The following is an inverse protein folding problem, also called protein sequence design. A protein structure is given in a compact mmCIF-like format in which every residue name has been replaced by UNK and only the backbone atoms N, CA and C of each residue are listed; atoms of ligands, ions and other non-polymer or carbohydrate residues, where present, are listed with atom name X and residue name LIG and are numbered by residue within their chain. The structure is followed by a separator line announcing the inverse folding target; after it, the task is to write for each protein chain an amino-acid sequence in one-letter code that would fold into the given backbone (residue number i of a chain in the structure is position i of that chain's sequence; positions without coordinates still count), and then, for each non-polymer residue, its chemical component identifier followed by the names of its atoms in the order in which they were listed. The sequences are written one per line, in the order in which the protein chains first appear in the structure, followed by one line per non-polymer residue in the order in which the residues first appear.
data_IF_112532481128
#
_entry.id   IF_112532481128
#
_cell.length_a   1.000
_cell.length_b   1.000
_cell.length_c   1.000
_cell.angle_alpha   90.00
_cell.angle_beta   90.00
_cell.angle_gamma   90.00
#
_symmetry.space_group_name_H-M   'P 1'
#
loop_
_entity.id
_entity.type
_entity.pdbx_description
1 polymer ?
#
# COMPACT_ATOMS: atom_id res chain seq x y z
N UNK A 1 -13.35 -24.01 5.01
CA UNK A 1 -14.43 -23.34 4.06
C UNK A 1 -14.81 -23.13 2.68
N UNK A 2 -16.10 -23.04 2.43
CA UNK A 2 -16.50 -22.82 1.12
C UNK A 2 -17.59 -22.02 0.94
N UNK A 3 -17.53 -20.48 0.48
CA UNK A 3 -18.10 -19.41 -0.28
C UNK A 3 -19.22 -19.83 -1.64
N UNK A 4 -20.21 -19.08 -1.79
CA UNK A 4 -20.81 -18.81 -2.81
C UNK A 4 -21.73 -17.54 -2.86
N UNK A 5 -21.50 -16.96 -3.98
CA UNK A 5 -22.38 -15.27 -4.46
C UNK A 5 -22.51 -15.70 -5.61
N UNK A 6 -23.49 -15.21 -6.16
CA UNK A 6 -24.36 -15.15 -6.97
C UNK A 6 -24.44 -13.74 -7.54
N UNK A 7 -24.43 -13.50 -8.95
CA UNK A 7 -24.80 -11.98 -9.30
C UNK A 7 -25.01 -11.84 -10.96
N UNK A 8 -25.63 -10.73 -10.76
CA UNK A 8 -25.87 -10.53 -12.10
C UNK A 8 -24.73 -9.59 -13.03
N UNK A 9 -24.41 -9.26 -14.38
CA UNK A 9 -23.79 -8.03 -15.46
C UNK A 9 -24.90 -7.87 -16.20
N UNK A 10 -24.85 -6.42 -16.42
CA UNK A 10 -25.64 -5.96 -17.24
C UNK A 10 -25.15 -6.20 -19.12
N UNK A 11 -26.08 -6.43 -19.89
CA UNK A 11 -25.42 -7.04 -21.18
C UNK A 11 -25.38 -5.97 -21.83
N UNK A 12 -25.45 -4.68 -21.01
CA UNK A 12 -25.10 -3.39 -21.98
C UNK A 12 -23.78 -3.31 -21.89
N UNK A 13 -23.12 -3.94 -20.42
CA UNK A 13 -21.64 -3.72 -19.97
C UNK A 13 -20.76 -5.03 -21.27
N UNK A 14 -20.78 -5.43 -21.67
CA UNK A 14 -20.28 -6.29 -22.25
C UNK A 14 -19.06 -6.00 -23.00
N UNK A 15 -18.97 -4.69 -23.49
CA UNK A 15 -17.85 -4.47 -23.96
C UNK A 15 -16.47 -3.93 -23.07
N UNK A 16 -17.07 -3.93 -21.86
CA UNK A 16 -16.03 -3.47 -20.40
C UNK A 16 -15.20 -4.46 -19.68
N UNK A 17 -14.22 -4.40 -19.12
CA UNK A 17 -13.45 -5.51 -18.41
C UNK A 17 -13.99 -5.57 -16.80
N UNK A 18 -14.25 -7.00 -16.57
CA UNK A 18 -14.28 -7.13 -15.12
C UNK A 18 -13.17 -7.44 -14.31
N UNK A 19 -13.14 -7.13 -12.88
CA UNK A 19 -12.25 -8.02 -12.29
C UNK A 19 -12.68 -8.13 -10.59
N UNK A 20 -12.59 -9.04 -10.00
CA UNK A 20 -13.20 -9.76 -9.01
C UNK A 20 -11.77 -9.54 -8.24
N UNK A 21 -12.06 -7.91 -6.93
CA UNK A 21 -10.84 -8.01 -6.06
C UNK A 21 -11.67 -8.53 -4.75
N UNK A 22 -10.73 -9.37 -3.86
CA UNK A 22 -10.52 -9.85 -2.63
C UNK A 22 -9.55 -8.17 -1.75
N UNK A 23 -9.99 -7.80 -0.63
CA UNK A 23 -8.77 -7.01 -0.09
C UNK A 23 -8.49 -7.78 1.40
N UNK A 24 -9.18 -9.05 1.75
CA UNK A 24 -8.19 -9.68 2.77
C UNK A 24 -9.31 -11.18 2.57
N UNK A 25 -8.77 -12.28 2.31
CA UNK A 25 -9.22 -13.60 2.53
C UNK A 25 -8.53 -14.44 3.62
N UNK A 26 -8.66 -14.86 4.56
CA UNK A 26 -7.78 -15.36 5.50
C UNK A 26 -8.10 -17.09 5.14
N UNK A 27 -6.73 -17.88 4.80
CA UNK A 27 -6.21 -17.78 3.86
C UNK A 27 -5.62 -18.65 2.66
N UNK A 28 -5.24 -19.03 1.64
CA UNK A 28 -5.37 -19.93 1.06
C UNK A 28 -5.98 -19.88 0.21
N UNK A 29 -6.73 -18.67 -0.25
CA UNK A 29 -8.04 -18.90 -1.20
C UNK A 29 -7.80 -19.25 -2.50
N UNK A 30 -8.70 -20.24 -2.90
CA UNK A 30 -8.92 -20.86 -4.15
C UNK A 30 -10.23 -20.10 -4.88
N UNK A 31 -9.89 -19.73 -6.34
CA UNK A 31 -11.91 -18.99 -6.55
C UNK A 31 -11.76 -19.23 -8.04
N UNK A 32 -13.36 -19.88 -8.02
CA UNK A 32 -13.62 -19.89 -9.58
C UNK A 32 -14.89 -19.25 -9.81
N UNK A 33 -15.06 -19.02 -10.80
CA UNK A 33 -16.23 -18.15 -11.23
C UNK A 33 -16.90 -18.71 -12.78
N UNK A 34 -18.41 -19.33 -12.74
CA UNK A 34 -19.00 -20.22 -13.38
C UNK A 34 -18.82 -21.50 -13.64
N UNK A 35 -17.52 -22.00 -12.56
CA UNK A 35 -17.10 -23.36 -12.64
C UNK A 35 -15.70 -23.43 -13.56
N UNK A 36 -14.88 -22.23 -13.94
CA UNK A 36 -13.90 -22.16 -14.22
C UNK A 36 -12.93 -21.49 -13.01
N UNK A 37 -11.70 -22.27 -12.57
CA UNK A 37 -10.84 -21.86 -12.10
C UNK A 37 -9.87 -20.43 -12.15
N UNK A 38 -10.43 -19.66 -11.54
CA UNK A 38 -9.63 -18.49 -11.76
C UNK A 38 -8.33 -18.70 -11.09
N UNK A 39 -7.75 -18.63 -9.97
CA UNK A 39 -6.44 -18.75 -9.51
C UNK A 39 -6.62 -18.64 -8.00
N UNK A 40 -5.94 -18.39 -6.94
CA UNK A 40 -5.29 -18.46 -5.77
C UNK A 40 -4.90 -17.67 -5.24
N UNK A 41 -5.22 -16.95 -3.87
CA UNK A 41 -4.12 -15.91 -3.31
C UNK A 41 -3.59 -16.60 -1.78
N UNK A 42 -2.31 -16.94 -1.53
CA UNK A 42 -1.80 -17.64 -0.10
C UNK A 42 -1.69 -16.48 0.91
N UNK A 43 -2.18 -15.14 0.45
CA UNK A 43 -1.64 -14.34 1.80
C UNK A 43 -3.19 -14.54 2.28
N UNK A 44 -3.04 -14.12 3.57
CA UNK A 44 -4.80 -13.65 4.68
C UNK A 44 -4.27 -12.12 4.60
N UNK A 45 -2.92 -11.42 4.33
CA UNK A 45 -3.52 -10.13 4.86
C UNK A 45 -3.66 -8.97 3.38
N UNK A 46 -2.69 -9.20 2.45
CA UNK A 46 -2.47 -8.73 1.04
C UNK A 46 -3.65 -9.22 0.05
N UNK A 47 -4.58 -8.30 -0.31
CA UNK A 47 -5.55 -8.61 -1.25
C UNK A 47 -5.19 -8.70 -2.97
N UNK A 48 -5.59 -9.74 -3.50
CA UNK A 48 -5.63 -9.52 -4.52
C UNK A 48 -6.77 -9.74 -5.92
N UNK A 49 -6.43 -9.44 -6.76
CA UNK A 49 -7.31 -8.73 -8.03
C UNK A 49 -7.37 -9.81 -9.02
N UNK A 50 -8.31 -10.24 -9.46
CA UNK A 50 -8.21 -11.24 -10.60
C UNK A 50 -9.20 -10.59 -11.95
N UNK A 51 -8.38 -10.94 -13.12
CA UNK A 51 -9.67 -10.42 -14.18
C UNK A 51 -10.45 -11.34 -14.59
N UNK A 52 -11.32 -11.36 -14.84
CA UNK A 52 -12.89 -12.63 -14.38
C UNK A 52 -13.40 -12.11 -15.88
N UNK A 53 -12.95 -11.52 -16.94
CA UNK A 53 -14.20 -10.87 -18.11
C UNK A 53 -14.39 -11.94 -18.84
N UNK A 54 -13.50 -12.64 -19.36
CA UNK A 54 -13.95 -13.72 -20.51
C UNK A 54 -14.79 -14.93 -19.60
N UNK A 55 -15.07 -14.92 -18.18
CA UNK A 55 -15.97 -15.87 -17.98
C UNK A 55 -17.04 -14.97 -17.31
N UNK A 56 -17.64 -14.24 -17.65
CA UNK A 56 -18.90 -13.69 -17.21
C UNK A 56 -19.68 -14.14 -18.25
N UNK A 57 -21.27 -14.40 -18.03
CA UNK A 57 -22.47 -14.54 -18.29
C UNK A 57 -23.14 -13.25 -18.09
N UNK A 58 -23.20 -12.89 -19.04
CA UNK A 58 -24.18 -11.52 -19.70
C UNK A 58 -25.58 -11.97 -19.66
N UNK A 59 -26.26 -13.45 -19.93
CA UNK A 59 -27.21 -13.97 -20.03
C UNK A 59 -28.03 -14.05 -18.85
N UNK A 60 -27.16 -15.07 -17.95
CA UNK A 60 -27.38 -15.76 -16.59
C UNK A 60 -26.40 -15.45 -15.37
N UNK A 61 -26.84 -15.34 -14.22
CA UNK A 61 -26.64 -15.48 -13.15
C UNK A 61 -25.35 -16.23 -12.90
N UNK A 62 -24.13 -15.39 -12.50
CA UNK A 62 -23.01 -15.57 -12.54
C UNK A 62 -22.65 -16.13 -11.11
N UNK A 63 -22.12 -17.70 -10.90
CA UNK A 63 -21.82 -17.97 -9.40
C UNK A 63 -20.44 -17.97 -8.95
N UNK A 64 -19.42 -17.07 -8.26
CA UNK A 64 -18.10 -16.71 -7.38
C UNK A 64 -18.46 -18.05 -6.42
N UNK A 65 -17.03 -18.66 -6.51
CA UNK A 65 -16.74 -19.98 -5.37
C UNK A 65 -15.39 -19.35 -4.97
N UNK A 66 -15.31 -19.27 -4.36
CA UNK A 66 -14.19 -18.94 -2.71
C UNK A 66 -14.03 -20.64 -1.95
N UNK A 67 -13.17 -20.97 -1.90
CA UNK A 67 -12.83 -22.28 -1.12
C UNK A 67 -11.08 -21.45 0.01
N UNK A 68 -11.40 -21.37 1.21
CA UNK A 68 -10.79 -21.12 2.27
C UNK A 68 -10.02 -22.17 3.18
N UNK A 69 -8.65 -21.80 2.98
CA UNK A 69 -8.22 -23.25 4.17
C UNK A 69 -7.32 -22.78 4.37
N UNK A 70 -7.90 -22.26 5.67
CA UNK A 70 -7.29 -21.87 6.88
C UNK A 70 -6.73 -22.97 7.66
N UNK A 71 -6.16 -24.00 7.71
CA UNK A 71 -5.43 -24.65 8.33
C UNK A 71 -3.99 -24.80 8.75
N UNK A 72 -3.50 -23.73 7.90
CA UNK A 72 -2.00 -23.86 7.93
C UNK A 72 -1.89 -22.56 9.06
N UNK A 73 -1.13 -22.76 10.15
CA UNK A 73 -1.07 -21.77 11.33
C UNK A 73 0.18 -20.93 10.82
N UNK A 74 -0.26 -19.64 11.17
CA UNK A 74 0.90 -18.63 10.16
C UNK A 74 1.55 -17.74 11.76
N UNK A 75 0.80 -17.79 12.82
CA UNK A 75 1.23 -17.25 13.94
C UNK A 75 0.93 -15.60 14.41
N UNK A 76 1.48 -15.23 15.08
CA UNK A 76 0.82 -13.58 15.00
C UNK A 76 -0.15 -13.27 15.65
N UNK A 77 -0.79 -14.20 16.10
CA UNK A 77 -2.24 -13.90 17.05
C UNK A 77 -3.24 -13.13 16.15
N UNK A 78 -4.73 -13.65 16.63
CA UNK A 78 -5.97 -13.31 16.09
C UNK A 78 -6.13 -13.00 14.51
N UNK A 79 -6.06 -14.23 13.81
CA UNK A 79 -5.80 -14.23 12.71
C UNK A 79 -7.40 -14.53 11.68
N UNK A 80 -8.23 -15.43 12.76
CA UNK A 80 -9.73 -15.91 12.07
C UNK A 80 -9.15 -16.83 11.46
N UNK A 81 -10.74 -16.57 10.15
CA UNK A 81 -10.45 -17.26 9.04
C UNK A 81 -11.71 -16.99 8.16
N UNK A 82 -11.48 -17.08 6.90
CA UNK A 82 -12.80 -16.41 5.75
C UNK A 82 -12.42 -15.80 5.08
N UNK A 83 -13.74 -15.00 4.13
CA UNK A 83 -13.51 -13.30 3.58
C UNK A 83 -14.04 -12.53 5.12
N UNK A 84 -12.72 -11.59 5.32
CA UNK A 84 -12.96 -10.64 6.29
C UNK A 84 -13.08 -9.02 5.84
N UNK A 85 -12.54 -9.03 4.89
CA UNK A 85 -12.29 -7.65 3.99
C UNK A 85 -13.40 -7.89 2.80
N UNK A 86 -13.45 -6.57 2.31
CA UNK A 86 -14.14 -6.55 1.03
C UNK A 86 -13.69 -7.34 -0.12
N UNK A 87 -14.69 -7.10 -0.60
CA UNK A 87 -15.02 -7.98 -2.12
C UNK A 87 -15.62 -7.27 -3.09
N UNK A 88 -14.88 -6.90 -4.46
CA UNK A 88 -15.12 -6.09 -4.81
C UNK A 88 -15.68 -6.29 -6.29
N UNK A 89 -16.74 -6.10 -7.15
CA UNK A 89 -16.92 -6.36 -8.84
C UNK A 89 -16.63 -5.13 -9.66
N UNK A 90 -15.16 -4.76 -9.73
CA UNK A 90 -14.81 -3.71 -10.75
C UNK A 90 -14.70 -3.71 -12.29
N UNK A 91 -15.52 -2.92 -12.88
CA UNK A 91 -15.76 -2.40 -13.78
C UNK A 91 -15.28 -1.86 -14.62
N UNK A 92 -14.37 -1.81 -15.80
CA UNK A 92 -13.43 -0.58 -16.42
C UNK A 92 -12.98 -0.95 -18.06
N UNK A 93 -12.85 -0.17 -18.56
CA UNK A 93 -12.78 0.31 -20.21
C UNK A 93 -11.67 -0.75 -20.68
N UNK A 94 -11.62 -1.24 -21.50
CA UNK A 94 -10.08 -2.49 -22.40
C UNK A 94 -8.87 -1.18 -22.02
N UNK A 95 -9.05 -0.06 -22.16
CA UNK A 95 -7.85 1.06 -22.10
C UNK A 95 -7.71 2.10 -20.73
N UNK A 96 -7.16 1.35 -19.89
CA UNK A 96 -7.64 1.76 -18.25
C UNK A 96 -6.13 2.47 -17.63
N UNK A 97 -5.87 2.42 -16.27
CA UNK A 97 -4.84 2.29 -15.25
C UNK A 97 -4.73 1.00 -14.46
N UNK A 98 -4.27 0.16 -14.45
CA UNK A 98 -3.75 -1.34 -14.11
C UNK A 98 -3.82 -1.06 -12.47
N UNK A 99 -4.38 -1.96 -11.87
CA UNK A 99 -3.63 -1.85 -9.83
C UNK A 99 -2.02 -1.48 -9.94
N UNK A 100 -2.31 -0.23 -8.95
CA UNK A 100 -0.88 0.50 -8.79
C UNK A 100 -0.30 0.76 -9.66
N UNK A 101 -0.97 1.46 -11.33
CA UNK A 101 -0.15 2.01 -12.35
C UNK A 101 -0.87 3.71 -12.18
N UNK A 102 -1.12 4.01 -11.04
CA UNK A 102 -1.45 5.66 -10.80
C UNK A 102 -0.26 6.04 -9.70
N UNK A 103 1.00 6.08 -10.23
CA UNK A 103 1.78 6.80 -8.69
C UNK A 103 1.90 8.44 -8.29
N UNK A 104 2.06 8.96 -7.54
CA UNK A 104 2.04 10.29 -7.08
C UNK A 104 2.63 10.69 -5.83
N UNK A 105 3.80 11.56 -6.14
CA UNK A 105 4.95 11.89 -4.92
C UNK A 105 5.34 13.64 -5.27
N UNK A 106 5.39 14.29 -3.99
CA UNK A 106 6.13 15.29 -3.98
C UNK A 106 7.47 15.53 -3.80
N UNK A 107 8.36 16.83 -4.33
CA UNK A 107 9.12 16.85 -3.71
C UNK A 107 8.63 18.40 -3.14
N UNK A 108 9.26 18.74 -2.17
CA UNK A 108 9.38 20.44 -1.48
C UNK A 108 10.57 21.03 -1.59
N UNK A 109 10.39 22.12 -2.41
CA UNK A 109 11.43 23.03 -2.38
C UNK A 109 10.85 24.66 -1.92
N UNK A 110 11.42 25.23 -0.88
CA UNK A 110 10.74 26.27 -0.31
C UNK A 110 8.89 26.39 -0.58
N UNK A 111 8.55 27.36 -1.18
CA UNK A 111 6.84 27.62 -1.09
C UNK A 111 6.50 26.66 -2.42
N UNK A 112 6.86 25.82 -3.08
CA UNK A 112 6.83 24.80 -4.34
C UNK A 112 6.72 23.53 -4.04
N UNK A 113 5.51 22.91 -4.37
CA UNK A 113 5.79 21.94 -4.52
C UNK A 113 5.52 21.05 -5.57
N UNK A 114 7.12 20.43 -6.00
CA UNK A 114 6.23 19.59 -7.88
C UNK A 114 6.41 18.29 -7.14
N UNK A 115 5.07 18.27 -7.46
CA UNK A 115 4.17 17.08 -7.86
C UNK A 115 4.35 16.07 -8.94
N UNK A 116 5.13 15.05 -8.76
CA UNK A 116 5.23 14.35 -9.97
C UNK A 116 4.29 13.07 -10.43
N UNK A 117 3.87 12.60 -11.41
CA UNK A 117 2.74 11.69 -11.17
C UNK A 117 2.80 10.47 -12.47
N UNK A 118 3.20 9.55 -12.58
CA UNK A 118 3.17 8.89 -13.11
C UNK A 118 1.94 7.53 -13.43
N UNK A 119 1.59 7.61 -14.32
CA UNK A 119 0.61 7.05 -14.94
C UNK A 119 0.96 5.95 -16.08
N UNK A 120 0.36 4.85 -15.49
CA UNK A 120 0.59 3.72 -16.39
C UNK A 120 -0.57 2.88 -17.25
N UNK A 121 -0.44 3.07 -18.38
CA UNK A 121 -1.97 2.79 -19.48
C UNK A 121 -1.73 1.28 -19.44
N UNK A 122 -2.46 0.55 -19.47
CA UNK A 122 -2.94 -0.62 -20.15
C UNK A 122 -4.10 -0.96 -21.81
N UNK A 123 -3.57 -1.34 -22.39
CA UNK A 123 -4.39 -1.99 -23.68
C UNK A 123 -4.97 -3.19 -23.72
N UNK A 124 -6.33 -3.36 -23.40
CA UNK A 124 -6.66 -4.58 -23.42
C UNK A 124 -7.70 -4.90 -24.80
N UNK A 125 -7.37 -4.04 -25.63
CA UNK A 125 -8.42 -3.73 -26.90
C UNK A 125 -7.52 -4.74 -27.61
N UNK A 126 -8.42 -5.42 -28.23
CA UNK A 126 -7.87 -6.89 -29.51
C UNK A 126 -6.98 -5.97 -30.60
N UNK A 127 -7.14 -4.64 -30.88
CA UNK A 127 -5.83 -3.76 -31.92
C UNK A 127 -5.62 -2.55 -30.96
N UNK A 128 -4.32 -2.67 -31.59
CA UNK A 128 -3.36 -1.11 -31.22
C UNK A 128 -3.95 -0.03 -31.18
N UNK A 129 -4.19 0.59 -30.03
CA UNK A 129 -4.92 1.85 -29.99
C UNK A 129 -4.11 3.12 -29.32
N UNK A 130 -4.59 4.61 -30.29
CA UNK A 130 -3.78 5.49 -29.65
C UNK A 130 -4.60 6.44 -28.99
N UNK A 131 -4.04 6.77 -27.76
CA UNK A 131 -5.15 7.75 -26.79
C UNK A 131 -3.69 8.74 -26.01
N UNK A 132 -4.64 10.09 -25.39
CA UNK A 132 -3.86 10.97 -24.92
C UNK A 132 -3.79 10.75 -22.93
N UNK A 133 -3.18 11.00 -22.11
CA UNK A 133 -3.22 10.83 -21.14
C UNK A 133 -2.88 12.21 -20.09
N UNK A 134 -3.63 12.77 -19.32
CA UNK A 134 -3.13 14.06 -18.47
C UNK A 134 -3.74 13.94 -17.18
N UNK A 135 -3.26 14.84 -16.48
CA UNK A 135 -3.54 14.91 -15.02
C UNK A 135 -3.58 16.08 -14.34
N UNK A 136 -4.86 16.25 -13.20
CA UNK A 136 -4.68 17.15 -12.53
C UNK A 136 -4.72 17.00 -10.85
N UNK A 137 -4.47 18.01 -10.37
CA UNK A 137 -5.17 18.50 -8.84
C UNK A 137 -6.02 19.26 -8.56
N UNK A 138 -7.01 18.70 -7.82
CA UNK A 138 -8.08 19.85 -7.09
C UNK A 138 -7.23 19.63 -5.55
N UNK A 139 -8.07 20.69 -4.91
CA UNK A 139 -7.69 20.95 -3.42
C UNK A 139 -8.60 20.47 -2.98
N UNK A 140 -9.26 20.56 -1.62
CA UNK A 140 -10.14 19.81 -0.82
C UNK A 140 -11.51 20.06 -1.27
N UNK A 141 -11.47 21.14 -1.89
CA UNK A 141 -13.41 21.85 -1.84
C UNK A 141 -13.55 21.84 -3.58
N UNK A 142 -12.31 20.35 -4.69
CA UNK A 142 -12.84 20.57 -5.66
C UNK A 142 -12.58 21.32 -6.77
N UNK A 143 -11.69 22.92 -6.48
CA UNK A 143 -11.45 23.35 -7.21
C UNK A 143 -10.07 22.93 -7.86
N UNK A 144 -9.50 23.14 -8.87
CA UNK A 144 -8.38 22.26 -9.73
C UNK A 144 -7.25 23.63 -9.45
N UNK A 145 -5.91 22.93 -9.40
CA UNK A 145 -5.04 24.24 -8.68
C UNK A 145 -4.00 23.87 -9.67
N UNK A 146 -4.31 23.04 -10.47
CA UNK A 146 -2.90 22.22 -11.49
C UNK A 146 -3.72 21.59 -12.18
N UNK A 147 -2.93 21.41 -13.71
CA UNK A 147 -3.07 20.81 -14.80
C UNK A 147 -2.38 20.53 -15.63
N UNK A 148 -1.81 19.06 -16.39
CA UNK A 148 -0.64 19.03 -17.33
C UNK A 148 -1.16 19.33 -18.89
N UNK A 149 -0.48 19.12 -19.75
CA UNK A 149 -0.60 19.01 -20.95
C UNK A 149 -1.32 16.99 -21.00
N UNK A 150 -1.87 17.61 -22.41
CA UNK A 150 -2.33 15.76 -22.65
C UNK A 150 -1.37 15.18 -23.38
N UNK A 151 -0.90 14.38 -23.10
CA UNK A 151 0.82 13.67 -23.61
C UNK A 151 0.38 12.60 -24.54
N UNK A 152 0.51 12.37 -26.05
CA UNK A 152 0.01 11.06 -26.75
C UNK A 152 0.93 9.72 -26.42
N UNK A 153 0.03 8.86 -26.55
CA UNK A 153 0.53 7.52 -26.40
C UNK A 153 -0.13 6.52 -27.13
N UNK A 154 0.97 5.76 -27.66
CA UNK A 154 0.58 4.53 -28.61
C UNK A 154 0.26 3.19 -27.90
N UNK A 155 -0.38 2.12 -27.90
CA UNK A 155 -0.10 0.84 -27.55
C UNK A 155 -0.36 -0.18 -27.93
N UNK A 156 -0.03 -1.17 -28.08
CA UNK A 156 -0.01 -2.92 -29.11
C UNK A 156 -1.07 -3.17 -28.39
N UNK A 157 -1.34 -4.38 -28.99
CA UNK A 157 -2.59 -4.85 -28.01
C UNK A 157 -1.58 -5.32 -26.57
N UNK A 158 -1.93 -5.75 -25.62
CA UNK A 158 -1.61 -6.23 -23.86
C UNK A 158 -0.26 -5.25 -23.46
N UNK A 159 -0.09 -4.34 -24.43
CA UNK A 159 1.05 -3.16 -23.80
C UNK A 159 0.61 -2.55 -22.49
N UNK A 160 1.48 -2.25 -21.87
CA UNK A 160 1.71 -0.88 -20.81
C UNK A 160 2.49 0.05 -21.13
N UNK A 161 1.90 0.97 -20.93
CA UNK A 161 3.64 2.30 -20.90
C UNK A 161 3.03 3.00 -19.90
N UNK A 162 3.73 3.51 -19.15
CA UNK A 162 4.19 5.10 -18.32
C UNK A 162 4.21 6.00 -18.77
N UNK A 163 3.66 7.20 -18.57
CA UNK A 163 3.33 8.68 -18.91
C UNK A 163 4.02 9.11 -17.22
N UNK A 164 5.06 10.17 -17.65
CA UNK A 164 5.23 10.63 -16.41
C UNK A 164 5.05 12.60 -16.90
N UNK A 165 4.41 12.88 -15.81
CA UNK A 165 3.69 14.29 -15.99
C UNK A 165 4.16 14.47 -14.32
N UNK A 166 4.27 16.20 -14.52
CA UNK A 166 4.51 17.03 -13.43
C UNK A 166 3.80 18.18 -13.31
N UNK A 167 3.56 18.99 -11.66
CA UNK A 167 2.49 19.74 -11.81
C UNK A 167 3.57 20.49 -10.64
N UNK A 168 3.19 21.92 -10.64
CA UNK A 168 4.30 22.46 -9.33
C UNK A 168 3.16 22.99 -8.95
N UNK A 169 2.70 23.53 -7.52
CA UNK A 169 1.89 23.82 -6.42
C UNK A 169 2.61 24.72 -5.45
N UNK A 170 2.37 26.19 -5.68
CA UNK A 170 2.93 27.25 -5.08
C UNK A 170 2.19 27.41 -4.19
N UNK A 171 2.74 27.68 -2.88
CA UNK A 171 2.43 27.84 -1.50
C UNK A 171 1.42 26.93 -1.08
N UNK A 172 1.67 25.65 -1.39
CA UNK A 172 0.80 23.98 -1.19
C UNK A 172 1.05 23.75 1.02
N UNK A 173 -0.36 23.62 0.57
CA UNK A 173 -0.25 23.46 2.26
C UNK A 173 -0.05 21.95 2.19
N UNK A 174 1.15 21.79 3.42
CA UNK A 174 1.42 20.47 3.74
C UNK A 174 0.82 19.57 4.78
N UNK A 175 0.77 18.44 4.08
CA UNK A 175 -0.11 17.15 5.26
C UNK A 175 0.51 17.32 6.33
N UNK A 176 0.46 17.18 7.40
CA UNK A 176 1.41 16.96 8.75
C UNK A 176 0.01 16.14 10.19
N UNK A 177 0.56 15.85 11.06
CA UNK A 177 -0.32 14.94 11.69
C UNK A 177 -1.66 15.91 12.92
N UNK A 178 -0.98 17.03 13.16
CA UNK A 178 -1.67 18.46 13.23
C UNK A 178 -3.22 19.03 11.88
N UNK A 179 -2.67 19.01 11.02
CA UNK A 179 -3.05 19.46 9.90
C UNK A 179 -3.03 18.50 8.66
N UNK A 180 -3.67 17.40 8.59
CA UNK A 180 -3.10 16.48 7.65
C UNK A 180 -4.73 16.99 6.35
N UNK A 181 -3.67 17.64 5.64
CA UNK A 181 -4.11 18.22 4.76
C UNK A 181 -4.14 17.45 3.02
N UNK A 182 -5.00 16.97 2.60
CA UNK A 182 -5.49 16.14 1.65
C UNK A 182 -5.78 17.01 -0.04
N UNK A 183 -5.33 16.31 -1.04
CA UNK A 183 -5.17 16.86 -2.14
C UNK A 183 -6.20 15.62 -2.92
N UNK A 184 -6.48 16.06 -3.95
CA UNK A 184 -6.55 14.60 -4.86
C UNK A 184 -6.22 15.09 -6.37
N UNK A 185 -5.61 14.23 -6.47
CA UNK A 185 -5.16 13.83 -8.10
C UNK A 185 -5.83 12.98 -9.27
N UNK A 186 -5.86 13.36 -10.28
CA UNK A 186 -7.22 12.62 -11.20
C UNK A 186 -5.94 12.13 -12.48
N UNK A 187 -5.96 11.36 -12.80
CA UNK A 187 -5.25 10.73 -14.21
C UNK A 187 -6.77 10.60 -15.02
N UNK A 188 -6.17 11.01 -16.42
CA UNK A 188 -7.54 10.62 -17.19
C UNK A 188 -7.01 9.87 -18.30
N UNK A 189 -7.66 9.26 -19.38
CA UNK A 189 -7.36 8.72 -20.46
C UNK A 189 -8.48 8.83 -21.21
N UNK A 190 -8.32 9.38 -22.50
CA UNK A 190 -9.13 10.08 -23.69
C UNK A 190 -8.88 8.87 -25.12
N UNK A 191 -9.91 8.47 -25.41
CA UNK A 191 -9.51 7.70 -26.66
C UNK A 191 -10.18 8.97 -27.39
N UNK A 192 -10.09 9.30 -28.75
CA UNK A 192 -10.61 9.91 -29.77
C UNK A 192 -11.07 11.07 -29.63
N UNK A 193 -10.48 11.88 -28.40
CA UNK A 193 -11.04 12.91 -27.54
C UNK A 193 -11.98 12.76 -26.82
N UNK A 194 -12.46 11.50 -26.75
CA UNK A 194 -13.37 11.25 -25.24
C UNK A 194 -12.67 10.82 -24.16
N UNK A 195 -13.19 11.06 -22.73
CA UNK A 195 -12.76 10.67 -21.59
C UNK A 195 -13.34 9.09 -21.25
N UNK A 196 -12.38 8.21 -21.84
CA UNK A 196 -12.84 6.55 -21.30
C UNK A 196 -12.15 6.20 -19.85
N UNK A 197 -10.98 6.34 -19.35
CA UNK A 197 -11.28 6.02 -17.73
C UNK A 197 -11.07 7.16 -17.13
N UNK A 198 -11.11 7.24 -15.75
CA UNK A 198 -10.19 8.16 -14.68
C UNK A 198 -10.08 7.44 -13.68
N UNK A 199 -8.93 7.33 -13.12
CA UNK A 199 -8.47 7.27 -11.85
C UNK A 199 -8.29 8.46 -10.69
N UNK A 200 -8.61 8.42 -9.36
CA UNK A 200 -8.00 9.20 -8.64
C UNK A 200 -7.39 8.98 -7.37
N UNK A 201 -6.73 9.66 -7.03
CA UNK A 201 -5.82 9.53 -5.34
C UNK A 201 -5.99 10.60 -5.11
N UNK A 202 -5.01 10.37 -3.43
CA UNK A 202 -5.48 11.19 -2.54
C UNK A 202 -3.68 11.65 -2.61
N UNK A 203 -3.88 12.93 -2.38
CA UNK A 203 -2.26 13.54 -2.15
C UNK A 203 -1.99 14.37 -1.25
N UNK A 204 -1.07 13.94 0.11
CA UNK A 204 -0.75 14.81 1.09
C UNK A 204 0.84 15.00 0.57
N UNK A 205 1.04 16.55 0.63
CA UNK A 205 2.64 16.76 0.20
C UNK A 205 3.41 17.20 1.60
N UNK A 206 4.02 16.17 1.86
CA UNK A 206 4.71 16.63 3.05
C UNK A 206 6.46 16.26 2.48
N UNK A 207 7.31 16.69 3.33
CA UNK A 207 8.32 15.85 3.72
C UNK A 207 8.72 14.79 4.98
N UNK A 208 9.71 13.93 4.42
CA UNK A 208 10.76 12.84 5.56
C UNK A 208 11.45 12.94 5.75
N UNK A 209 12.34 12.78 6.81
CA UNK A 209 14.12 12.75 6.81
C UNK A 209 14.00 11.87 8.28
N UNK A 210 14.80 10.55 8.36
CA UNK A 210 15.73 9.90 9.28
C UNK A 210 17.11 10.53 9.58
N UNK A 211 17.23 11.12 10.71
CA UNK A 211 18.52 11.65 10.33
C UNK A 211 19.33 10.95 11.87
N UNK A 212 20.25 10.24 11.88
CA UNK A 212 21.17 9.37 12.95
C UNK A 212 21.37 10.48 14.04
N UNK A 213 21.77 11.03 13.55
CA UNK A 213 21.97 12.29 14.98
C UNK A 213 20.52 12.82 15.48
N UNK A 214 19.59 13.39 14.94
CA UNK A 214 18.62 14.10 15.40
C UNK A 214 17.09 13.70 15.76
N UNK A 215 17.47 12.73 14.72
CA UNK A 215 15.84 11.45 15.04
C UNK A 215 15.00 11.67 13.35
N UNK A 216 13.77 11.64 13.89
CA UNK A 216 12.87 11.77 12.83
C UNK A 216 12.06 13.30 12.55
N UNK A 217 12.12 13.96 11.24
CA UNK A 217 11.62 15.08 10.51
C UNK A 217 10.48 14.90 9.86
N UNK A 218 9.11 15.51 10.28
CA UNK A 218 8.26 15.75 9.40
C UNK A 218 8.12 17.19 9.36
N UNK A 219 8.00 17.53 7.34
CA UNK A 219 8.06 18.99 7.17
C UNK A 219 9.02 19.89 7.69
N UNK A 220 10.48 19.02 7.89
CA UNK A 220 11.80 19.74 7.93
C UNK A 220 11.68 19.89 9.46
N UNK A 221 10.70 19.98 10.40
CA UNK A 221 10.36 19.96 11.94
C UNK A 221 11.09 18.77 12.50
N UNK A 222 11.56 18.89 13.61
CA UNK A 222 12.03 17.14 14.50
C UNK A 222 10.80 17.26 15.16
N UNK A 223 10.46 15.80 14.79
CA UNK A 223 9.11 15.03 15.35
C UNK A 223 9.26 13.63 16.32
N UNK A 224 9.22 13.82 17.59
CA UNK A 224 9.58 12.45 18.39
C UNK A 224 8.07 11.71 18.22
N UNK A 225 8.10 10.50 17.70
CA UNK A 225 7.24 9.53 17.22
C UNK A 225 6.85 8.63 18.51
N UNK A 226 5.78 8.72 18.65
CA UNK A 226 4.97 8.32 19.94
C UNK A 226 3.74 7.16 19.31
N UNK A 227 3.90 6.19 19.00
CA UNK A 227 3.11 4.95 18.18
C UNK A 227 2.91 3.56 19.20
N UNK A 228 2.17 3.27 18.99
CA UNK A 228 1.53 1.93 19.29
C UNK A 228 1.83 0.73 18.09
N UNK A 229 1.92 -0.51 18.66
CA UNK A 229 1.74 -1.71 18.06
C UNK A 229 0.61 -2.37 18.20
N UNK A 230 -0.42 -2.60 16.40
CA UNK A 230 -1.90 -2.77 16.95
C UNK A 230 -2.14 -3.80 16.29
N UNK A 231 -2.37 -5.10 16.48
CA UNK A 231 -3.02 -6.48 15.82
C UNK A 231 -4.80 -5.77 15.03
N UNK A 232 -4.73 -6.79 14.15
CA UNK A 232 -6.03 -5.80 12.98
C UNK A 232 -7.16 -6.31 13.95
N UNK A 233 -7.48 -7.03 14.64
CA UNK A 233 -8.49 -7.63 15.81
C UNK A 233 -9.17 -6.58 16.34
N UNK A 234 -10.30 -6.59 16.91
CA UNK A 234 -10.85 -5.37 18.07
C UNK A 234 -11.39 -6.45 19.11
N UNK A 235 -12.09 -5.48 20.18
CA UNK A 235 -12.69 -6.69 21.69
C UNK A 235 -13.74 -6.62 21.02
N UNK A 236 -14.73 -7.74 21.17
CA UNK A 236 -16.04 -7.69 20.89
C UNK A 236 -16.62 -8.36 19.24
N UNK A 237 -15.56 -7.64 18.39
CA UNK A 237 -16.02 -8.16 16.95
C UNK A 237 -15.32 -9.00 16.52
N UNK A 238 -13.45 -9.18 16.82
CA UNK A 238 -12.96 -10.08 15.90
C UNK A 238 -12.14 -9.45 14.78
N UNK A 239 -11.49 -9.76 14.00
CA UNK A 239 -11.03 -9.22 12.80
C UNK A 239 -12.02 -8.63 11.43
N UNK A 240 -12.94 -8.85 11.17
CA UNK A 240 -13.51 -8.52 10.17
C UNK A 240 -14.35 -7.66 10.67
N UNK A 241 -13.70 -5.91 10.73
CA UNK A 241 -13.96 -5.06 11.58
C UNK A 241 -14.35 -4.13 10.15
N UNK A 242 -16.11 -3.86 10.64
CA UNK A 242 -16.53 -1.99 9.96
C UNK A 242 -15.56 -1.08 9.54
N UNK A 243 -15.80 -0.63 8.05
CA UNK A 243 -14.89 0.86 8.00
C UNK A 243 -14.78 1.69 9.39
N UNK A 244 -16.19 1.98 9.58
CA UNK A 244 -16.06 3.19 10.88
C UNK A 244 -15.24 2.78 12.10
N UNK A 245 -14.92 1.48 12.28
CA UNK A 245 -14.42 0.94 13.56
C UNK A 245 -12.46 1.49 13.06
N UNK A 246 -12.34 1.50 12.10
CA UNK A 246 -10.54 2.02 11.70
C UNK A 246 -10.69 3.41 12.24
N UNK A 247 -11.51 3.78 11.47
CA UNK A 247 -11.52 5.37 11.78
C UNK A 247 -11.42 5.73 13.64
N UNK A 248 -12.51 4.52 14.00
CA UNK A 248 -12.54 5.04 15.88
C UNK A 248 -11.71 4.77 16.27
N UNK A 249 -10.51 3.72 16.26
CA UNK A 249 -9.58 3.19 16.72
C UNK A 249 -8.53 4.27 16.58
N UNK A 250 -8.23 4.91 14.90
CA UNK A 250 -7.34 5.94 14.84
C UNK A 250 -7.61 7.28 15.63
N UNK A 251 -8.62 7.66 15.80
CA UNK A 251 -9.74 8.70 16.88
C UNK A 251 -8.93 8.69 17.95
N UNK A 252 -9.38 7.33 18.90
CA UNK A 252 -8.83 7.23 20.13
C UNK A 252 -7.46 7.24 20.21
N UNK A 253 -6.73 6.68 19.64
CA UNK A 253 -5.28 6.17 19.59
C UNK A 253 -4.80 8.02 19.66
N UNK A 254 -5.15 8.78 18.72
CA UNK A 254 -4.97 10.19 18.97
C UNK A 254 -5.23 10.43 20.27
N UNK A 255 -6.34 10.29 20.92
CA UNK A 255 -6.91 10.97 21.88
C UNK A 255 -5.99 10.83 22.89
N UNK A 256 -5.60 9.83 23.49
CA UNK A 256 -4.70 8.84 23.92
C UNK A 256 -2.76 9.57 23.60
N UNK A 257 -2.79 10.48 22.80
CA UNK A 257 -1.64 10.90 22.54
C UNK A 257 -0.55 10.83 21.71
N UNK A 258 -1.17 9.48 20.78
CA UNK A 258 -0.58 8.70 19.90
C UNK A 258 -0.59 9.75 18.82
N UNK A 259 0.97 9.78 17.74
CA UNK A 259 1.06 10.05 16.84
C UNK A 259 1.49 8.99 15.33
N UNK A 260 1.57 8.03 16.07
CA UNK A 260 2.36 6.94 15.02
C UNK A 260 1.25 5.00 15.48
N UNK A 261 1.07 4.77 14.45
CA UNK A 261 0.89 3.57 14.38
C UNK A 261 2.09 2.58 13.37
N UNK A 262 1.61 1.54 14.18
CA UNK A 262 2.75 0.32 13.75
C UNK A 262 1.58 -1.28 13.24
N UNK A 263 1.61 -0.98 11.96
CA UNK A 263 0.44 -2.59 11.44
C UNK A 263 1.44 -3.83 11.22
N UNK A 264 1.35 -4.19 13.11
CA UNK A 264 1.95 -5.40 13.42
C UNK A 264 1.26 -6.75 13.29
N UNK A 265 1.22 -7.85 12.32
CA UNK A 265 2.55 -7.90 12.45
C UNK A 265 2.47 -8.05 10.30
N UNK A 266 1.34 -7.03 10.01
CA UNK A 266 0.81 -7.58 8.44
C UNK A 266 0.40 -6.42 7.68
N UNK A 267 0.51 -6.39 6.58
CA UNK A 267 -0.57 -5.38 5.85
C UNK A 267 -2.25 -5.04 6.59
N UNK A 268 -2.08 -4.30 7.02
CA UNK A 268 -3.36 -3.25 7.67
C UNK A 268 -4.40 -3.14 6.48
N UNK A 269 -6.06 -2.91 6.83
CA UNK A 269 -6.89 -2.31 5.71
C UNK A 269 -6.62 -1.31 4.81
N UNK A 270 -7.14 -1.36 3.40
CA UNK A 270 -7.02 0.39 3.04
C UNK A 270 -8.03 1.57 3.76
N UNK A 271 -8.70 0.79 4.92
CA UNK A 271 -9.95 1.80 5.36
C UNK A 271 -8.52 2.41 6.68
N UNK A 272 -8.23 1.28 7.14
CA UNK A 272 -7.55 2.01 8.26
C UNK A 272 -6.27 3.14 7.93
N UNK A 273 -5.72 2.70 6.49
CA UNK A 273 -4.45 3.99 6.10
C UNK A 273 -5.56 4.80 5.97
N UNK A 274 -6.44 4.89 4.86
CA UNK A 274 -7.51 6.13 4.52
C UNK A 274 -7.55 6.97 6.07
N UNK A 275 -7.86 6.38 6.83
CA UNK A 275 -8.25 6.91 8.41
C UNK A 275 -6.83 7.40 8.93
N UNK A 276 -5.77 6.80 8.97
CA UNK A 276 -4.86 7.75 8.90
C UNK A 276 -4.52 8.85 8.16
N UNK A 277 -4.43 8.99 6.97
CA UNK A 277 -3.88 9.94 6.01
C UNK A 277 -5.47 11.22 6.55
N UNK A 278 -6.76 10.90 6.94
CA UNK A 278 -7.26 11.91 7.08
C UNK A 278 -7.34 12.58 8.72
N UNK A 279 -6.87 11.65 9.72
CA UNK A 279 -7.03 12.28 10.75
C UNK A 279 -4.89 12.55 11.32
N UNK A 280 -4.42 12.47 10.47
CA UNK A 280 -3.21 12.89 10.88
C UNK A 280 -1.97 11.74 11.94
N UNK A 281 -2.26 9.89 11.23
CA UNK A 281 -1.55 9.88 12.25
C UNK A 281 -0.32 8.67 11.27
N UNK A 282 0.70 8.90 11.47
CA UNK A 282 2.03 8.30 10.96
C UNK A 282 1.40 6.62 10.95
N UNK A 283 1.88 5.79 10.08
CA UNK A 283 1.76 4.33 9.47
C UNK A 283 3.56 3.96 9.30
N UNK A 284 3.56 3.34 9.95
CA UNK A 284 4.72 2.08 10.06
C UNK A 284 4.16 1.09 9.35
N UNK A 285 4.20 0.38 7.56
CA UNK A 285 3.45 -0.51 6.94
C UNK A 285 4.19 -1.71 7.01
N UNK A 286 3.86 -3.04 7.49
CA UNK A 286 4.59 -3.71 7.61
C UNK A 286 4.11 -5.20 7.16
N UNK A 287 5.07 -5.39 6.14
CA UNK A 287 5.22 -7.07 5.33
C UNK A 287 4.86 -8.18 6.25
N UNK A 288 4.41 -8.92 6.00
CA UNK A 288 3.73 -10.35 6.87
C UNK A 288 5.52 -11.34 7.59
N UNK A 289 6.24 -11.26 6.79
CA UNK A 289 7.39 -12.15 6.98
C UNK A 289 8.39 -11.58 6.38
N UNK A 290 9.60 -11.78 6.89
CA UNK A 290 10.93 -11.55 6.02
C UNK A 290 11.26 -12.92 5.26
N UNK A 291 10.58 -12.98 4.24
CA UNK A 291 10.44 -13.87 2.74
C UNK A 291 11.03 -13.37 1.93
N UNK A 292 11.80 -13.62 0.75
CA UNK A 292 12.26 -13.69 -0.79
C UNK A 292 11.54 -14.40 -1.79
N UNK A 293 10.62 -15.18 -1.45
CA UNK A 293 10.45 -16.31 -2.21
C UNK A 293 9.65 -15.40 -3.08
N UNK A 294 9.15 -15.96 -4.04
CA UNK A 294 7.93 -15.35 -5.62
C UNK A 294 6.30 -14.73 -4.86
N UNK A 295 6.19 -16.17 -3.63
CA UNK A 295 4.70 -15.64 -2.89
C UNK A 295 5.01 -14.48 -2.59
N UNK A 296 6.13 -14.13 -1.28
CA UNK A 296 6.19 -13.19 -0.80
C UNK A 296 6.64 -11.72 -1.53
N UNK A 297 7.29 -12.09 -2.31
CA UNK A 297 7.70 -11.08 -3.03
C UNK A 297 6.44 -10.28 -3.69
N UNK A 298 5.43 -11.25 -3.97
CA UNK A 298 4.06 -10.50 -4.71
C UNK A 298 3.41 -10.26 -3.69
N UNK A 299 3.10 -10.12 -2.26
CA UNK A 299 2.57 -9.65 -1.20
C UNK A 299 3.04 -8.49 -1.15
N UNK A 300 4.60 -8.58 -1.21
CA UNK A 300 5.06 -7.01 -0.80
C UNK A 300 5.09 -6.12 -2.09
N UNK A 301 5.24 -6.68 -2.93
CA UNK A 301 5.17 -5.66 -4.54
C UNK A 301 3.21 -4.79 -4.36
N UNK A 302 2.53 -5.83 -4.46
CA UNK A 302 1.39 -5.67 -4.12
C UNK A 302 1.09 -4.70 -2.72
N UNK A 303 1.44 -4.96 -1.59
CA UNK A 303 1.52 -3.97 -0.53
C UNK A 303 2.14 -2.29 -0.83
N UNK A 304 3.36 -2.45 -1.82
CA UNK A 304 3.57 -0.96 -1.91
C UNK A 304 2.88 -0.36 -2.68
N UNK A 305 2.21 -1.34 -3.88
CA UNK A 305 1.52 -0.64 -5.04
C UNK A 305 0.24 -0.12 -4.50
N UNK A 306 -0.46 -0.63 -3.35
CA UNK A 306 -1.66 -0.16 -2.64
C UNK A 306 -1.21 1.26 -2.20
N UNK A 307 -0.18 0.96 -1.37
CA UNK A 307 0.21 1.86 -0.18
C UNK A 307 0.76 3.24 -0.03
N UNK A 308 1.75 3.42 -1.49
CA UNK A 308 2.92 4.02 -1.74
C UNK A 308 1.75 5.39 -1.91
N UNK A 309 0.97 5.70 -2.63
CA UNK A 309 0.15 7.24 -2.70
C UNK A 309 0.07 7.74 -1.26
N UNK A 310 -0.69 6.97 -0.01
CA UNK A 310 -1.07 7.22 1.04
C UNK A 310 0.15 8.17 1.71
N UNK A 311 0.18 9.36 2.65
CA UNK A 311 0.94 10.20 2.67
C UNK A 311 1.04 9.84 4.44
N UNK A 312 0.35 9.18 4.56
CA UNK A 312 0.41 8.74 6.33
C UNK A 312 1.65 7.49 6.62
N UNK A 313 1.94 6.35 5.74
CA UNK A 313 2.56 5.62 5.16
C UNK A 313 4.31 6.19 5.43
N UNK A 314 5.03 6.34 6.52
CA UNK A 314 6.32 7.20 6.48
C UNK A 314 7.31 6.31 6.24
N UNK A 315 7.42 4.93 6.73
CA UNK A 315 8.18 3.67 6.84
C UNK A 315 7.97 2.23 6.60
N UNK A 316 8.50 1.55 5.26
CA UNK A 316 8.34 0.10 5.37
C UNK A 316 8.92 -0.80 6.22
N UNK A 317 8.04 -1.53 6.55
CA UNK A 317 8.75 -3.08 8.11
C UNK A 317 8.84 -3.80 6.80
N UNK A 318 10.06 -4.53 6.74
CA UNK A 318 10.09 -6.01 5.60
C UNK A 318 10.02 -7.16 6.81
N UNK A 319 9.61 -6.73 7.92
CA UNK A 319 9.28 -7.70 8.89
C UNK A 319 9.91 -7.82 10.16
N UNK A 320 9.34 -9.27 11.12
CA UNK A 320 9.12 -8.91 12.22
C UNK A 320 10.00 -10.05 13.24
N UNK A 321 11.06 -10.52 13.55
CA UNK A 321 11.75 -11.00 15.13
C UNK A 321 11.64 -12.68 13.96
N UNK A 322 12.31 -12.40 13.03
CA UNK A 322 12.13 -13.83 12.26
C UNK A 322 13.61 -14.71 12.64
N UNK A 323 13.55 -15.04 14.32
CA UNK A 323 14.48 -15.03 15.40
C UNK A 323 16.02 -15.96 14.52
N UNK A 324 15.41 -16.78 13.75
CA UNK A 324 16.90 -17.82 12.79
C UNK A 324 17.64 -17.27 11.81
N UNK A 325 16.22 -16.13 11.11
CA UNK A 325 17.18 -15.79 9.92
C UNK A 325 17.61 -14.36 10.11
N UNK A 326 17.26 -13.78 10.82
CA UNK A 326 17.67 -11.70 11.07
C UNK A 326 19.39 -11.42 11.70
N UNK A 327 19.76 -12.94 12.10
CA UNK A 327 21.26 -12.40 12.42
C UNK A 327 22.36 -13.43 11.13
N UNK A 328 21.89 -13.94 10.25
CA UNK A 328 22.60 -14.34 9.63
C UNK A 328 22.99 -13.59 8.03
N UNK A 329 23.36 -14.79 7.29
CA UNK A 329 23.62 -13.85 5.88
C UNK A 329 22.49 -14.63 4.75
N UNK A 330 21.49 -15.48 5.51
CA UNK A 330 20.46 -15.49 4.32
C UNK A 330 19.26 -14.62 5.06
N UNK A 331 19.12 -13.76 5.83
CA UNK A 331 18.27 -12.58 6.67
C UNK A 331 18.57 -11.43 5.73
N UNK A 332 19.99 -11.33 5.89
CA UNK A 332 20.89 -10.20 4.98
C UNK A 332 20.46 -10.29 3.93
N UNK A 333 20.40 -11.49 2.81
CA UNK A 333 20.59 -11.32 1.27
C UNK A 333 18.75 -10.99 1.34
N UNK A 334 17.96 -11.89 1.84
CA UNK A 334 16.41 -11.63 1.85
C UNK A 334 16.45 -9.89 2.16
N UNK A 335 16.59 -9.53 3.27
CA UNK A 335 16.22 -8.32 3.37
C UNK A 335 17.28 -7.05 2.14
N UNK A 336 18.56 -7.81 1.45
CA UNK A 336 18.29 -6.68 -0.01
C UNK A 336 17.70 -6.88 -1.06
N UNK A 337 17.27 -7.78 -1.26
CA UNK A 337 15.86 -8.31 -2.05
C UNK A 337 14.71 -7.63 -2.21
N UNK A 338 14.50 -7.62 -0.52
CA UNK A 338 13.10 -6.65 -0.31
C UNK A 338 13.55 -5.00 -0.41
N UNK A 339 14.69 -4.54 -0.17
CA UNK A 339 15.16 -3.46 0.00
C UNK A 339 15.34 -2.64 -1.75
N UNK A 340 15.55 -3.62 -2.11
CA UNK A 340 15.80 -3.08 -3.89
C UNK A 340 14.52 -3.31 -4.76
N UNK A 341 13.39 -3.87 -4.12
CA UNK A 341 12.48 -3.75 -4.61
C UNK A 341 11.42 -2.53 -4.19
N UNK A 342 11.65 -2.47 -2.75
CA UNK A 342 11.14 -1.34 -2.04
C UNK A 342 11.55 0.03 -2.56
N UNK A 343 12.19 0.21 -3.07
CA UNK A 343 13.41 1.69 -3.95
C UNK A 343 12.93 1.48 -5.41
N UNK A 344 12.55 0.45 -5.93
CA UNK A 344 12.38 0.35 -7.16
C UNK A 344 10.84 1.01 -7.13
N UNK A 345 9.84 0.49 -6.28
CA UNK A 345 8.14 0.55 -6.51
C UNK A 345 8.26 1.82 -5.63
N UNK A 346 8.97 2.06 -4.88
CA UNK A 346 8.46 3.42 -4.05
C UNK A 346 10.14 4.03 -3.47
N UNK A 347 10.67 4.94 -4.41
CA UNK A 347 11.99 5.72 -3.61
C UNK A 347 11.78 6.92 -3.11
N UNK A 348 10.89 7.11 -2.46
CA UNK A 348 10.34 8.34 -2.10
C UNK A 348 10.34 7.83 -0.14
N UNK A 349 10.29 6.96 0.25
CA UNK A 349 10.48 6.31 1.58
C UNK A 349 11.68 5.17 1.39
N UNK A 350 11.69 5.44 3.03
CA UNK A 350 12.77 3.67 3.16
C UNK A 350 12.28 2.77 3.81
N UNK A 351 12.93 1.61 4.31
CA UNK A 351 12.32 0.57 5.00
C UNK A 351 13.32 0.48 6.26
N UNK A 352 12.32 -0.56 7.17
CA UNK A 352 12.89 -0.75 8.26
C UNK A 352 13.04 -2.09 8.66
N UNK A 353 13.56 -2.68 9.93
CA UNK A 353 13.12 -4.16 10.23
C UNK A 353 13.01 -4.14 11.60
N UNK A 354 11.98 -4.61 12.12
CA UNK A 354 11.87 -4.95 14.09
C UNK A 354 12.33 -6.16 14.04
N UNK A 355 13.93 -5.60 15.05
CA UNK A 355 14.80 -6.71 15.34
C UNK A 355 14.89 -6.74 17.13
N UNK A 356 14.89 -8.28 17.44
CA UNK A 356 14.58 -8.27 18.67
C UNK A 356 16.25 -8.85 19.14
N UNK A 357 17.19 -7.82 18.49
CA UNK A 357 19.00 -8.51 18.67
C UNK A 357 18.83 -7.44 19.50
N UNK A 358 20.22 -7.58 20.51
CA UNK A 358 20.38 -6.29 21.01
C UNK A 358 21.36 -5.07 20.66
N UNK A 359 22.71 -5.81 20.53
CA UNK A 359 23.56 -4.72 19.98
C UNK A 359 24.53 -5.33 18.91
N UNK A 360 24.03 -6.53 18.59
CA UNK A 360 24.33 -6.63 17.32
C UNK A 360 24.25 -6.35 15.94
N UNK A 361 25.34 -6.02 15.07
CA UNK A 361 25.50 -5.12 13.67
C UNK A 361 26.11 -6.63 12.78
N UNK A 362 24.65 -7.71 12.56
CA UNK A 362 24.96 -8.64 11.60
C UNK A 362 23.77 -9.09 11.25
N UNK A 363 23.65 -9.89 9.76
CA UNK A 363 22.35 -10.33 8.90
C UNK A 363 22.00 -9.39 8.89
N UNK A 364 20.10 -9.15 8.85
CA UNK A 364 19.60 -8.26 8.46
C UNK A 364 20.48 -6.48 9.01
N UNK A 365 20.30 -6.41 10.60
CA UNK A 365 20.94 -5.37 10.96
C UNK A 365 21.94 -4.93 9.75
N UNK A 366 23.06 -5.21 9.33
CA UNK A 366 24.24 -4.32 8.56
C UNK A 366 23.68 -4.52 7.44
N UNK A 367 22.30 -4.17 6.46
CA UNK A 367 22.05 -3.54 5.34
C UNK A 367 20.61 -2.48 5.28
N UNK A 368 19.75 -2.76 6.85
CA UNK A 368 18.52 -1.78 6.67
C UNK A 368 18.91 -0.39 6.95
N UNK A 369 18.06 0.17 5.95
CA UNK A 369 18.60 1.66 6.10
C UNK A 369 18.45 2.77 7.50
N UNK A 370 17.48 2.07 8.16
CA UNK A 370 16.75 2.21 10.08
C UNK A 370 16.73 1.29 10.91
N UNK A 371 17.41 1.54 11.83
CA UNK A 371 17.39 0.00 12.75
C UNK A 371 16.31 0.03 13.33
N UNK A 372 15.42 -0.71 13.24
CA UNK A 372 14.12 -1.13 14.58
C UNK A 372 14.95 -1.98 15.73
N UNK A 373 14.00 -1.39 16.95
CA UNK A 373 14.23 -2.47 18.37
C UNK A 373 13.14 -2.98 18.33
N UNK A 374 13.19 -3.70 18.71
CA UNK A 374 11.97 -4.81 19.82
C UNK A 374 12.86 -4.90 20.68
N UNK A 375 12.00 -4.03 21.92
CA UNK A 375 12.51 -4.49 23.37
C UNK A 375 14.03 -3.81 23.61
N UNK A 376 15.28 -4.47 24.42
CA UNK A 376 16.27 -4.54 24.49
C UNK A 376 16.71 -3.06 23.82
N UNK A 377 15.74 -2.14 24.83
CA UNK A 377 16.15 -0.10 24.90
C UNK A 377 17.20 -0.25 25.75
N UNK A 378 17.74 -1.24 26.55
CA UNK A 378 19.04 -0.93 27.84
C UNK A 378 20.17 -1.14 26.09
N UNK A 379 20.15 -1.57 24.86
CA UNK A 379 21.46 -1.44 24.31
C UNK A 379 21.61 -0.46 22.82
N UNK A 380 20.62 0.26 23.38
CA UNK A 380 20.36 1.58 21.82
C UNK A 380 21.05 2.67 21.88
N UNK A 381 21.74 2.75 23.45
CA UNK A 381 22.75 3.82 22.94
C UNK A 381 24.51 3.09 22.64
N UNK A 382 24.96 1.79 23.16
CA UNK A 382 26.04 1.48 22.97
C UNK A 382 25.75 1.31 21.40
N UNK A 383 24.50 0.83 21.09
CA UNK A 383 24.45 0.23 19.61
C UNK A 383 24.91 1.56 18.64
N UNK A 384 24.07 3.02 19.34
CA UNK A 384 24.15 3.95 18.17
C UNK A 384 25.65 4.71 18.47
N UNK A 385 26.60 4.53 19.75
CA UNK A 385 27.72 4.59 19.42
C UNK A 385 28.35 3.67 18.61
N UNK A 386 28.46 2.69 18.44
CA UNK A 386 29.33 2.16 17.66
C UNK A 386 28.88 1.93 15.93
N UNK A 387 27.76 2.49 15.66
CA UNK A 387 27.14 2.78 14.60
C UNK A 387 26.22 4.45 14.08
N UNK A 388 26.92 5.25 14.27
CA UNK A 388 26.45 6.78 14.60
C UNK A 388 25.62 7.18 13.39
N UNK A 389 26.12 6.17 12.32
CA UNK A 389 25.16 7.09 11.12
C UNK A 389 23.92 6.28 10.36
N UNK A 390 23.68 5.04 11.39
CA UNK A 390 22.56 4.45 11.49
C UNK A 390 21.24 5.05 11.82
N UNK A 391 20.37 5.57 11.76
CA UNK A 391 19.03 5.58 12.03
C UNK A 391 18.92 4.87 12.75
N UNK A 392 18.14 4.83 14.24
CA UNK A 392 17.43 4.41 15.07
C UNK A 392 15.85 4.63 15.37
N UNK A 393 15.12 3.45 15.56
CA UNK A 393 13.53 3.45 15.54
C UNK A 393 13.43 2.56 16.57
N UNK A 394 12.47 2.81 17.92
CA UNK A 394 11.91 1.89 18.90
C UNK A 394 10.07 1.18 18.00
N UNK A 395 10.79 0.22 17.52
CA UNK A 395 9.71 -0.92 16.80
C UNK A 395 8.69 -1.25 18.16
N UNK A 396 9.16 -1.86 19.07
CA UNK A 396 8.65 -2.45 20.13
C UNK A 396 8.98 -2.01 21.84
N UNK A 397 9.15 -0.95 21.92
CA UNK A 397 10.04 -0.68 23.16
C UNK A 397 9.06 -0.84 24.70
N UNK A 398 7.74 -1.84 24.84
CA UNK A 398 6.92 -1.38 26.17
C UNK A 398 7.25 -2.85 26.60
#
# INVERSE_FOLDING_TARGET
GWYRKHFTVSKNDKKDRFEIQFDGVFRNASIWLNGFYIGTNQSGYVGKSYDVTDYIDFEKDNVLVVRVDATQYEGWFYEGAGIYRHVWLNQYNNLHIPFGGLFVHSNVNDKIASVNIETSVENKNLNPTNCTVYAYITDRNGKIIGKTNEEKLGLNVNETATVKQKINVSNARLWSIEDPYLYKVYAVIKENGKEVYREQTRLGIRTIKFDAKKGFFLNGKHLKIKGTNNHQDHAGIGTALPDYVQYYRIKKLKELGSNAYRASHHAPTSELIKACDSLGMLVLDEQRLLNSSPEYVDQFKRLILRDRNHPSVFLWSIGNEEGWIQKNDFGKRIAQSLLAIQKELDPTRTSTYAADMANEYNGVNEVIPVRGFNYRQFAVADYHKDHPNQPLIGTEMG
#
